data_IF_167074819280
#
_entry.id   IF_167074819280
#
_cell.length_a   1.000
_cell.length_b   1.000
_cell.length_c   1.000
_cell.angle_alpha   90.00
_cell.angle_beta   90.00
_cell.angle_gamma   90.00
#
_symmetry.space_group_name_H-M   'P 1'
#
loop_
_entity.id
_entity.type
_entity.pdbx_description
1 polymer ?
#
# COMPACT_ATOMS: atom_id res chain seq x y z
N UNK A 1 -3.77 -34.85 20.53
CA UNK A 1 -4.75 -34.45 19.72
C UNK A 1 -5.21 -33.29 19.97
N UNK A 2 -5.53 -31.72 19.45
CA UNK A 2 -6.34 -30.90 19.97
C UNK A 2 -5.57 -29.76 18.95
N UNK A 3 -6.42 -28.75 18.75
CA UNK A 3 -6.32 -27.69 17.92
C UNK A 3 -4.99 -26.68 17.99
N UNK A 4 -4.08 -26.00 16.94
CA UNK A 4 -3.35 -25.29 17.27
C UNK A 4 -3.69 -23.82 16.03
N UNK A 5 -3.64 -23.09 16.43
CA UNK A 5 -4.32 -21.94 15.97
C UNK A 5 -3.33 -20.67 16.00
N UNK A 6 -2.64 -20.43 14.49
CA UNK A 6 -2.16 -19.94 14.10
C UNK A 6 -2.80 -18.76 13.32
N UNK A 7 -2.28 -17.23 14.03
CA UNK A 7 -2.95 -16.03 13.42
C UNK A 7 -2.06 -15.51 12.21
N UNK A 8 -0.72 -15.78 12.23
CA UNK A 8 -0.02 -14.74 11.08
C UNK A 8 -0.37 -13.26 11.54
N UNK A 9 0.17 -12.73 11.33
CA UNK A 9 -0.18 -11.36 11.02
C UNK A 9 -1.42 -11.06 10.97
N UNK A 10 -2.16 -9.82 11.99
CA UNK A 10 -3.38 -9.92 12.27
C UNK A 10 -3.80 -8.51 12.51
N UNK A 11 -5.11 -8.20 12.32
CA UNK A 11 -6.14 -6.96 12.15
C UNK A 11 -7.28 -7.14 12.25
N UNK A 12 -7.86 -6.65 13.74
CA UNK A 12 -9.56 -6.85 13.77
C UNK A 12 -9.70 -5.44 12.96
N UNK A 13 -10.00 -5.42 11.76
CA UNK A 13 -10.66 -4.12 11.38
C UNK A 13 -12.05 -4.27 10.74
N UNK A 14 -13.13 -3.57 10.96
CA UNK A 14 -14.46 -3.84 10.91
C UNK A 14 -15.31 -2.98 9.37
N UNK A 15 -13.89 -2.37 9.16
CA UNK A 15 -14.30 -1.63 8.00
C UNK A 15 -12.66 -1.67 6.73
N UNK A 16 -12.21 -2.70 6.97
CA UNK A 16 -11.63 -2.93 5.72
C UNK A 16 -11.38 -2.88 4.30
N UNK A 17 -10.84 -2.48 3.75
CA UNK A 17 -10.66 -2.46 2.07
C UNK A 17 -10.83 -4.00 1.25
N UNK A 18 -10.26 -4.70 2.29
CA UNK A 18 -10.32 -6.24 1.73
C UNK A 18 -10.78 -7.17 2.54
N UNK A 19 -11.01 -8.93 2.34
CA UNK A 19 -11.74 -9.38 2.94
C UNK A 19 -11.75 -9.03 4.44
N UNK A 20 -12.84 -8.83 5.66
CA UNK A 20 -12.74 -9.03 7.08
C UNK A 20 -12.09 -10.30 7.25
N UNK A 21 -11.71 -10.47 8.60
CA UNK A 21 -11.12 -11.54 9.15
C UNK A 21 -12.24 -12.24 9.53
N UNK A 22 -12.40 -13.57 9.52
CA UNK A 22 -13.18 -15.23 9.67
C UNK A 22 -13.48 -14.93 10.89
N UNK A 23 -13.93 -13.79 11.79
CA UNK A 23 -13.92 -14.03 13.24
C UNK A 23 -15.13 -15.21 13.90
N UNK A 24 -16.33 -15.34 13.18
CA UNK A 24 -17.57 -16.43 12.70
C UNK A 24 -16.39 -18.09 13.52
N UNK A 25 -15.61 -17.96 12.38
CA UNK A 25 -14.67 -19.46 12.47
C UNK A 25 -13.49 -19.53 13.80
N UNK A 26 -12.98 -18.15 13.71
CA UNK A 26 -11.93 -18.16 14.63
C UNK A 26 -12.86 -18.43 16.43
N UNK A 27 -14.36 -17.74 16.78
CA UNK A 27 -15.27 -18.16 17.61
C UNK A 27 -15.79 -19.43 18.02
N UNK A 28 -15.65 -20.23 16.37
CA UNK A 28 -16.14 -21.33 16.46
C UNK A 28 -14.73 -22.80 17.12
N UNK A 29 -13.70 -21.93 16.52
CA UNK A 29 -12.62 -22.97 17.18
C UNK A 29 -11.93 -22.90 18.19
N UNK A 30 -12.44 -21.86 18.90
CA UNK A 30 -12.36 -21.41 20.25
C UNK A 30 -13.05 -22.40 21.14
N UNK A 31 -14.55 -22.24 20.76
CA UNK A 31 -15.54 -23.33 21.24
C UNK A 31 -15.26 -24.82 21.54
N UNK A 32 -14.20 -25.22 20.08
CA UNK A 32 -14.05 -26.51 20.23
C UNK A 32 -12.32 -27.15 21.07
N UNK A 33 -12.03 -25.80 21.85
CA UNK A 33 -10.94 -25.53 22.53
C UNK A 33 -9.39 -25.74 21.59
N UNK A 34 -8.87 -24.50 22.14
CA UNK A 34 -7.67 -24.54 21.50
C UNK A 34 -6.52 -24.74 22.53
N UNK A 35 -5.17 -25.71 21.72
CA UNK A 35 -4.69 -25.74 23.10
C UNK A 35 -2.86 -25.09 22.61
N UNK A 36 -3.02 -24.89 21.80
CA UNK A 36 -1.64 -23.89 21.21
C UNK A 36 -2.44 -22.65 20.62
N UNK A 37 -2.16 -21.53 21.02
CA UNK A 37 -2.36 -19.74 20.12
C UNK A 37 -0.56 -19.56 19.76
N UNK A 38 -0.76 -19.62 18.72
CA UNK A 38 0.59 -18.87 17.99
C UNK A 38 0.39 -17.23 17.31
N UNK A 39 0.38 -16.67 18.08
CA UNK A 39 0.02 -15.05 17.81
C UNK A 39 0.70 -14.26 17.76
N UNK A 40 0.50 -13.39 16.96
CA UNK A 40 1.03 -12.05 15.91
C UNK A 40 1.21 -10.94 17.48
N UNK A 41 2.06 -10.79 18.04
CA UNK A 41 2.28 -9.70 19.24
C UNK A 41 3.25 -8.41 18.36
N UNK A 42 3.18 -7.98 17.23
CA UNK A 42 3.84 -6.81 16.95
C UNK A 42 3.43 -5.49 17.63
N UNK A 43 2.53 -4.85 17.89
CA UNK A 43 2.03 -3.96 18.24
C UNK A 43 0.99 -4.49 20.09
N UNK A 44 1.24 -5.24 20.15
CA UNK A 44 1.00 -5.81 21.83
C UNK A 44 0.93 -4.49 23.29
N UNK A 45 2.35 -4.15 22.86
CA UNK A 45 2.33 -3.21 23.89
C UNK A 45 2.08 -1.38 23.65
N UNK A 46 1.28 -1.42 22.32
CA UNK A 46 0.64 0.17 21.73
C UNK A 46 -0.37 0.28 22.44
N UNK A 47 -0.44 1.15 23.39
CA UNK A 47 -1.57 1.58 23.70
C UNK A 47 -2.76 1.87 22.21
N UNK A 48 -3.86 1.57 22.92
CA UNK A 48 -4.99 1.84 22.01
C UNK A 48 -5.33 0.79 20.66
N UNK A 49 -6.01 1.34 19.71
CA UNK A 49 -6.48 0.65 18.14
C UNK A 49 -5.83 1.21 17.71
N UNK A 50 -5.29 0.19 16.28
CA UNK A 50 -5.38 0.81 15.09
C UNK A 50 -6.23 0.87 13.76
N UNK A 51 -6.43 2.50 13.54
CA UNK A 51 -7.39 2.96 12.51
C UNK A 51 -7.24 2.01 11.79
N UNK A 52 -8.74 1.85 11.28
CA UNK A 52 -9.46 1.38 9.99
C UNK A 52 -8.71 1.53 8.61
N UNK A 53 -8.19 0.49 7.79
CA UNK A 53 -7.49 1.04 6.43
C UNK A 53 -8.67 2.19 5.44
N UNK A 54 -9.93 2.21 5.45
CA UNK A 54 -11.11 3.35 5.64
C UNK A 54 -10.61 4.56 5.51
N UNK A 55 -9.98 5.15 6.76
CA UNK A 55 -9.10 6.08 6.83
C UNK A 55 -7.99 6.62 5.94
N UNK A 56 -7.20 5.68 5.68
CA UNK A 56 -6.50 5.97 4.54
C UNK A 56 -6.91 6.23 3.59
N UNK A 57 -7.79 6.15 3.20
CA UNK A 57 -8.89 6.15 2.06
C UNK A 57 -9.21 7.63 1.81
N UNK A 58 -10.01 8.21 2.98
CA UNK A 58 -10.35 9.24 2.73
C UNK A 58 -8.96 10.65 2.95
N UNK A 59 -8.34 10.06 3.52
CA UNK A 59 -6.62 10.88 3.52
C UNK A 59 -6.09 11.32 2.10
N UNK A 60 -6.06 10.14 1.61
CA UNK A 60 -5.65 9.50 0.30
C UNK A 60 -6.26 10.48 -0.79
N UNK A 61 -7.58 10.47 -0.81
CA UNK A 61 -8.81 10.35 -1.71
C UNK A 61 -8.21 12.34 -1.70
N UNK A 62 -8.21 13.08 -0.24
CA UNK A 62 -8.19 14.30 -0.27
C UNK A 62 -6.78 14.63 -0.67
N UNK A 63 -5.66 14.31 -0.38
CA UNK A 63 -4.10 14.31 -0.90
C UNK A 63 -4.39 14.71 -2.61
N UNK A 64 -5.35 13.64 -3.24
CA UNK A 64 -5.44 13.89 -4.92
C UNK A 64 -6.42 14.83 -5.17
N UNK A 65 -7.80 14.93 -4.74
CA UNK A 65 -8.41 16.44 -4.77
C UNK A 65 -7.55 17.91 -4.54
N UNK A 66 -6.83 17.62 -3.51
CA UNK A 66 -6.59 19.06 -3.83
C UNK A 66 -5.11 19.63 -4.34
N UNK A 67 -4.39 18.59 -4.53
CA UNK A 67 -2.63 18.84 -5.28
C UNK A 67 -3.39 18.36 -6.92
N UNK A 68 -2.87 19.47 -7.64
CA UNK A 68 -2.98 19.34 -8.97
C UNK A 68 -1.31 19.22 -9.67
N UNK A 69 -0.57 18.52 -8.99
CA UNK A 69 0.78 18.42 -8.82
C UNK A 69 1.01 16.73 -9.09
N UNK A 70 2.10 16.49 -10.01
CA UNK A 70 2.92 15.38 -9.80
C UNK A 70 2.79 14.64 -8.36
N UNK A 71 2.11 13.27 -7.83
CA UNK A 71 1.88 13.06 -6.34
C UNK A 71 3.51 11.51 -6.82
N UNK A 72 4.33 11.51 -5.54
CA UNK A 72 5.00 10.27 -5.09
C UNK A 72 4.21 9.56 -4.51
N UNK A 73 3.80 8.11 -4.66
CA UNK A 73 3.47 7.42 -3.34
C UNK A 73 4.15 6.39 -2.91
N UNK A 74 4.96 6.68 -1.87
CA UNK A 74 5.61 5.37 -1.38
C UNK A 74 4.76 4.73 -0.46
N UNK A 75 4.83 3.02 -0.79
CA UNK A 75 3.77 1.63 0.29
C UNK A 75 4.63 0.73 0.52
N UNK A 76 4.26 -0.03 1.58
CA UNK A 76 4.36 -1.73 1.64
C UNK A 76 4.11 -2.18 -0.18
N UNK A 77 4.65 -3.10 -0.89
CA UNK A 77 4.48 -3.62 -2.08
C UNK A 77 3.56 -5.17 -1.41
N UNK A 78 3.76 -5.07 -0.24
CA UNK A 78 3.25 -6.65 0.23
C UNK A 78 1.39 -6.43 0.73
N UNK A 79 1.09 -5.05 0.87
CA UNK A 79 -0.12 -4.28 0.81
C UNK A 79 -0.74 -4.20 -0.46
N UNK A 80 -1.41 -5.38 -1.11
CA UNK A 80 -1.68 -5.38 -2.32
C UNK A 80 -2.89 -4.65 -2.26
N UNK A 81 -4.20 -4.76 -1.49
CA UNK A 81 -5.61 -3.33 -1.03
C UNK A 81 -5.06 -2.77 -0.60
N UNK A 82 -3.93 -2.13 -0.19
CA UNK A 82 -3.66 -0.69 -0.28
C UNK A 82 -2.88 -0.37 -1.55
N UNK A 83 -2.39 -1.04 -2.82
CA UNK A 83 -2.67 -1.05 -3.66
C UNK A 83 -3.43 -0.64 -5.00
N UNK A 84 -4.21 -1.54 -4.81
CA UNK A 84 -5.63 -1.92 -5.67
C UNK A 84 -5.97 -0.45 -4.79
N UNK A 85 -6.36 -0.02 -3.58
CA UNK A 85 -6.95 1.43 -3.54
C UNK A 85 -6.63 2.49 -4.30
N UNK A 86 -5.04 2.78 -4.13
CA UNK A 86 -4.52 3.65 -4.57
C UNK A 86 -4.56 3.46 -5.92
N UNK A 87 -4.98 2.47 -6.82
CA UNK A 87 -4.80 2.76 -8.33
C UNK A 87 -6.61 2.72 -8.56
N UNK A 88 -7.41 2.84 -7.53
CA UNK A 88 -8.88 3.10 -7.49
C UNK A 88 -8.83 4.74 -7.48
N UNK A 89 -8.28 5.13 -6.59
CA UNK A 89 -7.94 6.72 -6.25
C UNK A 89 -7.51 7.64 -7.31
N UNK A 90 -6.27 6.80 -8.01
CA UNK A 90 -5.78 7.41 -9.55
C UNK A 90 -6.69 7.28 -10.35
N UNK A 91 -7.36 6.05 -10.80
CA UNK A 91 -8.30 6.08 -11.88
C UNK A 91 -9.67 7.15 -11.50
N UNK A 92 -10.06 7.49 -10.08
CA UNK A 92 -10.87 8.82 -10.41
C UNK A 92 -10.69 9.88 -10.51
N UNK A 93 -9.16 10.08 -10.06
CA UNK A 93 -8.25 11.19 -10.66
C UNK A 93 -7.82 11.64 -11.45
N UNK A 94 -8.27 10.74 -12.76
CA UNK A 94 -8.02 10.65 -13.96
C UNK A 94 -6.17 10.79 -14.25
N UNK A 95 -5.43 10.12 -13.16
CA UNK A 95 -4.10 9.39 -13.03
C UNK A 95 -3.93 8.69 -13.75
N UNK A 96 -2.59 8.86 -14.54
CA UNK A 96 -1.81 7.00 -14.73
C UNK A 96 -0.75 6.81 -13.51
N UNK A 97 -0.38 5.81 -13.36
CA UNK A 97 0.48 5.45 -12.75
C UNK A 97 1.45 4.80 -13.05
N UNK A 98 3.18 5.15 -12.69
CA UNK A 98 3.96 4.29 -13.54
C UNK A 98 4.62 3.81 -11.93
N UNK A 99 5.01 2.38 -12.25
CA UNK A 99 5.75 1.84 -10.41
C UNK A 99 7.09 1.65 -10.76
N UNK A 100 7.59 1.71 -9.63
CA UNK A 100 9.12 1.61 -9.71
C UNK A 100 9.46 0.77 -8.08
N UNK A 101 10.65 -0.23 -8.39
CA UNK A 101 10.65 -0.84 -7.24
C UNK A 101 10.31 -2.32 -7.39
N UNK A 102 11.50 -3.21 -7.74
CA UNK A 102 11.24 -4.64 -8.28
C UNK A 102 9.94 -5.37 -7.41
N UNK A 103 9.95 -5.06 -6.58
CA UNK A 103 8.78 -5.76 -5.31
C UNK A 103 7.10 -5.02 -5.91
N UNK A 104 7.24 -3.75 -5.83
CA UNK A 104 6.25 -2.72 -6.82
C UNK A 104 5.91 -3.07 -8.08
N UNK A 105 6.55 -3.74 -8.53
CA UNK A 105 6.32 -4.42 -10.29
C UNK A 105 5.46 -5.95 -9.58
N UNK A 106 6.58 -6.73 -8.41
CA UNK A 106 5.80 -8.18 -8.65
C UNK A 106 4.27 -8.09 -7.98
N UNK A 107 3.73 -6.78 -7.10
CA UNK A 107 2.78 -6.44 -6.30
C UNK A 107 1.80 -6.46 -7.55
N UNK A 108 1.70 -5.47 -8.39
CA UNK A 108 1.24 -4.90 -9.69
C UNK A 108 1.14 -6.70 -10.28
N UNK A 109 2.07 -7.16 -10.45
CA UNK A 109 1.78 -8.15 -11.73
C UNK A 109 0.47 -9.10 -11.10
N UNK A 110 0.93 -9.35 -9.91
CA UNK A 110 0.24 -10.79 -8.60
C UNK A 110 -1.39 -10.01 -8.40
N UNK A 111 -1.49 -8.47 -8.18
CA UNK A 111 -2.85 -8.47 -8.14
C UNK A 111 -3.68 -8.11 -9.78
N UNK A 112 -2.46 -8.10 -10.75
CA UNK A 112 -3.56 -7.96 -12.16
C UNK A 112 -3.69 -9.32 -12.73
N UNK A 113 -3.22 -10.48 -11.89
CA UNK A 113 -3.36 -11.76 -12.47
C UNK A 113 -4.24 -12.76 -11.98
N UNK A 114 -4.98 -11.83 -10.75
CA UNK A 114 -5.62 -12.03 -9.71
C UNK A 114 -6.82 -11.48 -9.70
N UNK A 115 -6.86 -10.74 -10.60
CA UNK A 115 -7.91 -9.74 -11.16
C UNK A 115 -8.49 -8.91 -9.65
N UNK A 116 -7.68 -8.80 -8.61
CA UNK A 116 -7.48 -7.46 -8.15
C UNK A 116 -7.45 -6.15 -8.58
N UNK A 117 -7.08 -6.08 -9.62
CA UNK A 117 -6.63 -4.83 -10.46
C UNK A 117 -7.40 -5.08 -11.74
N UNK A 118 -8.48 -4.65 -12.60
CA UNK A 118 -9.00 -5.17 -13.87
C UNK A 118 -8.58 -4.24 -14.99
N UNK A 119 -7.95 -2.89 -14.31
CA UNK A 119 -7.85 -2.27 -15.39
C UNK A 119 -6.13 -2.18 -15.45
N UNK A 120 -5.80 -2.55 -16.58
CA UNK A 120 -4.64 -2.69 -16.62
C UNK A 120 -3.96 -0.99 -17.50
N UNK A 121 -4.91 -0.51 -17.98
CA UNK A 121 -4.34 0.62 -18.98
C UNK A 121 -3.77 2.17 -18.06
N UNK A 122 -4.20 1.55 -16.76
CA UNK A 122 -3.85 2.80 -16.05
C UNK A 122 -2.75 2.91 -15.73
N UNK A 123 -1.51 1.56 -15.72
CA UNK A 123 0.00 1.35 -15.85
C UNK A 123 0.24 2.01 -17.00
N UNK A 124 1.26 2.71 -16.96
CA UNK A 124 1.84 3.39 -18.11
C UNK A 124 3.59 3.44 -17.55
N UNK A 125 4.45 2.98 -18.88
CA UNK A 125 5.70 3.31 -18.92
C UNK A 125 6.43 4.56 -18.31
N UNK A 126 7.59 4.92 -17.71
CA UNK A 126 8.20 6.09 -17.50
C UNK A 126 8.61 7.01 -18.26
N UNK A 127 8.61 6.29 -19.68
CA UNK A 127 8.66 7.73 -21.23
C UNK A 127 7.24 7.63 -21.80
N UNK A 128 6.41 7.43 -21.30
CA UNK A 128 5.36 7.61 -21.44
C UNK A 128 4.63 8.92 -21.27
N UNK A 129 4.91 8.94 -19.51
CA UNK A 129 4.55 9.98 -18.49
C UNK A 129 4.89 11.37 -18.76
N UNK A 130 6.07 11.24 -19.71
CA UNK A 130 6.60 12.59 -20.16
C UNK A 130 5.60 13.06 -21.30
N UNK A 131 5.02 12.89 -21.57
CA UNK A 131 3.71 13.25 -22.46
C UNK A 131 2.64 13.94 -21.61
N UNK A 132 2.69 13.35 -20.25
CA UNK A 132 1.91 13.91 -19.25
C UNK A 132 1.49 15.28 -18.98
N UNK A 133 0.68 15.72 -18.27
CA UNK A 133 0.68 16.67 -17.33
C UNK A 133 1.24 16.42 -15.77
N UNK A 134 1.80 17.03 -15.10
CA UNK A 134 2.25 16.85 -13.45
C UNK A 134 0.84 15.78 -13.37
N UNK A 135 -0.75 16.84 -12.93
CA UNK A 135 -1.83 16.23 -12.52
C UNK A 135 -2.00 14.76 -13.24
N UNK A 136 -1.79 14.30 -14.15
CA UNK A 136 -2.31 13.42 -14.77
C UNK A 136 -1.52 11.90 -14.42
N UNK A 137 -0.18 12.35 -13.08
CA UNK A 137 0.88 11.80 -12.99
C UNK A 137 0.82 11.10 -11.73
N UNK A 138 0.75 9.89 -11.30
CA UNK A 138 1.01 9.06 -10.25
C UNK A 138 2.08 8.24 -9.80
N UNK A 139 2.95 8.39 -9.17
CA UNK A 139 4.58 7.16 -9.23
C UNK A 139 3.99 6.55 -7.80
N UNK A 140 4.52 5.66 -8.17
CA UNK A 140 4.18 4.32 -7.07
C UNK A 140 5.23 3.66 -6.83
N UNK A 141 5.77 3.58 -5.41
CA UNK A 141 7.09 2.98 -5.15
C UNK A 141 7.67 2.58 -4.11
N UNK A 142 8.63 1.88 -3.78
CA UNK A 142 8.71 0.87 -2.49
C UNK A 142 9.83 2.42 -2.19
N UNK A 143 10.02 2.14 -0.77
CA UNK A 143 10.83 2.74 0.11
C UNK A 143 10.07 3.69 1.08
N UNK A 144 9.08 3.06 1.48
CA UNK A 144 8.57 3.90 2.51
C UNK A 144 8.96 3.87 3.95
N UNK A 145 10.23 3.36 4.00
CA UNK A 145 11.14 2.93 5.26
C UNK A 145 12.23 3.96 5.62
N UNK A 146 12.76 4.31 4.46
CA UNK A 146 14.05 4.73 3.71
C UNK A 146 15.16 4.15 3.49
N UNK A 147 14.69 2.97 2.97
CA UNK A 147 15.38 2.17 2.47
C UNK A 147 16.66 2.00 1.65
N UNK A 148 17.61 2.24 2.10
CA UNK A 148 18.57 3.12 1.17
C UNK A 148 18.82 3.09 -0.12
N UNK A 149 18.66 1.56 -0.72
CA UNK A 149 18.15 1.08 -2.54
C UNK A 149 16.96 0.76 -2.72
N UNK A 150 15.92 1.76 -1.78
CA UNK A 150 14.58 1.63 -2.57
C UNK A 150 14.25 2.60 -3.45
N UNK A 151 13.15 2.86 -4.28
CA UNK A 151 12.66 3.35 -5.29
C UNK A 151 12.75 5.10 -4.92
N UNK A 152 12.27 5.06 -4.32
CA UNK A 152 12.03 6.66 -3.64
C UNK A 152 13.65 7.18 -2.68
N UNK A 153 13.90 6.90 -1.93
CA UNK A 153 15.26 7.06 -1.81
C UNK A 153 16.37 7.36 -2.79
N UNK A 154 16.08 6.26 -3.96
CA UNK A 154 16.99 6.82 -5.04
C UNK A 154 16.98 8.19 -5.63
N UNK A 155 15.09 8.45 -5.93
CA UNK A 155 14.35 9.62 -6.69
C UNK A 155 14.94 10.50 -5.50
N UNK A 156 15.11 10.50 -4.39
CA UNK A 156 15.32 11.62 -3.22
C UNK A 156 16.96 12.13 -3.41
N UNK A 157 17.37 11.14 -3.53
CA UNK A 157 19.17 11.61 -3.98
C UNK A 157 19.49 11.85 -5.25
N UNK A 158 18.88 11.74 -6.39
CA UNK A 158 19.12 12.14 -7.23
C UNK A 158 19.57 10.59 -8.23
N UNK A 159 19.30 9.43 -7.86
CA UNK A 159 20.47 8.84 -8.44
C UNK A 159 19.56 7.88 -9.31
N UNK A 160 18.26 7.92 -9.43
CA UNK A 160 16.98 7.30 -10.29
C UNK A 160 17.04 7.44 -11.62
N UNK A 161 17.51 6.33 -12.40
CA UNK A 161 17.98 6.34 -13.98
C UNK A 161 16.40 7.05 -14.76
N UNK A 162 15.18 6.95 -14.31
CA UNK A 162 14.35 7.19 -15.14
C UNK A 162 13.62 8.71 -14.67
N UNK A 163 13.16 9.01 -13.00
CA UNK A 163 12.70 10.00 -12.88
C UNK A 163 13.64 10.68 -11.88
N UNK A 164 13.29 11.91 -11.86
CA UNK A 164 13.95 12.76 -11.00
C UNK A 164 12.61 13.65 -10.25
N UNK A 165 13.31 14.22 -8.75
CA UNK A 165 12.11 15.13 -8.01
C UNK A 165 12.33 16.10 -8.83
N UNK A 166 10.64 16.41 -8.95
CA UNK A 166 10.76 18.37 -9.50
C UNK A 166 10.52 19.32 -8.57
N UNK A 167 9.84 20.62 -8.69
CA UNK A 167 9.19 21.30 -7.90
C UNK A 167 7.90 21.36 -8.01
N UNK A 168 7.47 21.63 -6.86
CA UNK A 168 5.92 21.20 -6.71
C UNK A 168 5.58 19.93 -6.71
N UNK A 169 6.52 18.42 -6.78
CA UNK A 169 6.28 17.32 -6.14
C UNK A 169 5.49 16.92 -5.01
N UNK A 170 4.51 16.61 -4.97
CA UNK A 170 3.95 15.95 -3.57
C UNK A 170 4.29 14.26 -3.11
N UNK A 171 5.13 14.57 -2.02
CA UNK A 171 5.49 13.36 -1.73
C UNK A 171 4.41 12.71 -0.26
N UNK A 172 4.18 11.43 -0.52
CA UNK A 172 3.12 10.84 -0.07
C UNK A 172 3.74 9.24 0.74
N UNK A 173 3.66 9.69 1.82
CA UNK A 173 4.00 7.81 2.82
C UNK A 173 2.70 7.90 3.34
N UNK A 174 2.83 6.53 2.19
CA UNK A 174 1.30 5.73 2.79
C UNK A 174 1.58 4.51 3.85
N UNK A 175 2.31 4.28 4.87
CA UNK A 175 2.73 3.66 5.97
C UNK A 175 3.57 4.71 6.85
N UNK A 176 3.28 3.51 8.24
CA UNK A 176 3.82 4.32 9.21
C UNK A 176 5.45 4.10 9.46
N UNK A 177 6.02 4.49 9.64
CA UNK A 177 7.45 4.48 10.22
C UNK A 177 7.66 3.26 11.26
N UNK A 178 8.55 2.03 10.96
CA UNK A 178 9.14 0.81 11.77
C UNK A 178 10.31 1.58 12.64
N UNK A 179 9.94 1.52 14.27
CA UNK A 179 11.16 2.19 14.73
C UNK A 179 12.61 1.59 14.90
N UNK A 180 13.57 2.22 14.52
CA UNK A 180 14.38 1.51 14.03
C UNK A 180 15.30 1.85 12.20
N UNK A 181 14.23 2.46 11.97
CA UNK A 181 14.34 3.06 10.42
C UNK A 181 14.23 4.09 10.06
#
# INVERSE_FOLDING_TARGET
>A
NGIIFETGDFKFDLTPIGPMADIHKMAALGSEGVKLLLSDSTNALSPGFSASESCVDEALSDVFARHNSRIILATFASNIYRIKHIVETCRKNNRKIVTFGRSMETAKEIALKNNLITDKTIFIEASEAKNLKKHEICILCTGSQGEPLAALSRIANGTHKQIELMPDDIVVFSSSPIPGN
#
